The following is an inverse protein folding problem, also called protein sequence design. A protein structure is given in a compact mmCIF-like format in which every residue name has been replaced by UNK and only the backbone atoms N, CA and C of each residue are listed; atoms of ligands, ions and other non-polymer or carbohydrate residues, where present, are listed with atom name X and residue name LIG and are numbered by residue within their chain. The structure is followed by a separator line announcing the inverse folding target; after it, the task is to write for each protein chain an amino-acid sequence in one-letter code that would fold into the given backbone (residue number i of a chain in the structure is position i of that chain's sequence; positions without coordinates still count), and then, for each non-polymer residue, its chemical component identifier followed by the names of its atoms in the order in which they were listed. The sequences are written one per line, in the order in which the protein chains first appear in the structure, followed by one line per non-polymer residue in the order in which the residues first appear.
data_IF_352697850162
#
_entry.id   IF_352697850162
#
_cell.length_a   1.000
_cell.length_b   1.000
_cell.length_c   1.000
_cell.angle_alpha   90.00
_cell.angle_beta   90.00
_cell.angle_gamma   90.00
#
_symmetry.space_group_name_H-M   'P 1'
#
loop_
_entity.id
_entity.type
_entity.pdbx_description
1 polymer ?
#
# COMPACT_ATOMS: atom_id res chain seq x y z
N UNK A 1 8.30 14.18 -5.14
CA UNK A 1 7.30 13.85 -6.07
C UNK A 1 8.03 12.02 -6.21
N UNK A 2 9.20 11.79 -6.28
CA UNK A 2 9.57 10.44 -5.89
C UNK A 2 9.36 9.62 -4.54
N UNK A 3 8.82 10.43 -2.90
CA UNK A 3 8.32 9.61 -2.17
C UNK A 3 7.38 9.05 -2.43
N UNK A 4 6.52 9.91 -3.64
CA UNK A 4 4.90 9.48 -4.53
C UNK A 4 4.92 8.35 -5.01
N UNK A 5 6.21 8.18 -5.74
CA UNK A 5 6.07 7.08 -6.81
C UNK A 5 6.67 5.57 -5.88
N UNK A 6 7.34 6.01 -4.94
CA UNK A 6 8.25 4.61 -4.59
C UNK A 6 6.98 4.58 -3.41
N UNK A 7 6.18 5.35 -3.04
CA UNK A 7 5.03 4.75 -1.95
C UNK A 7 3.95 4.07 -3.01
N UNK A 8 3.53 4.56 -4.55
CA UNK A 8 2.73 3.63 -5.45
C UNK A 8 3.36 2.70 -5.70
N UNK A 9 4.64 2.48 -6.41
CA UNK A 9 5.44 1.25 -6.48
C UNK A 9 5.17 0.21 -5.11
N UNK A 10 5.59 0.86 -4.00
CA UNK A 10 5.02 -0.16 -2.58
C UNK A 10 3.87 -0.25 -2.96
N UNK A 11 2.88 0.44 -2.93
CA UNK A 11 1.76 -0.17 -2.86
C UNK A 11 1.20 -0.92 -3.43
N UNK A 12 1.30 -1.40 -5.02
CA UNK A 12 1.38 -2.03 -5.75
C UNK A 12 1.79 -3.21 -5.52
N UNK A 13 3.06 -3.18 -4.91
CA UNK A 13 3.93 -4.37 -4.58
C UNK A 13 3.08 -5.25 -3.66
N UNK A 14 3.41 -4.11 -2.39
CA UNK A 14 2.07 -4.98 -1.21
C UNK A 14 0.78 -5.22 -1.33
N UNK A 15 -0.45 -4.58 -1.64
CA UNK A 15 -1.49 -4.87 -2.48
C UNK A 15 -1.40 -6.12 -3.33
N UNK A 16 -0.42 -6.72 -4.01
CA UNK A 16 -0.75 -7.79 -5.17
C UNK A 16 -0.16 -8.93 -4.19
N UNK A 17 0.75 -9.03 -3.52
CA UNK A 17 1.21 -10.00 -2.37
C UNK A 17 -0.01 -10.49 -1.77
N UNK A 18 -0.30 -8.99 -0.76
CA UNK A 18 -1.13 -9.17 0.19
C UNK A 18 -2.41 -9.85 -0.03
N UNK A 19 -2.84 -9.56 -1.25
CA UNK A 19 -3.72 -10.30 -2.11
C UNK A 19 -3.76 -12.03 -2.17
N UNK A 20 -2.78 -11.89 -2.28
CA UNK A 20 -2.14 -13.77 -2.46
C UNK A 20 -1.88 -13.91 -1.32
N UNK A 21 -1.70 -13.46 0.20
CA UNK A 21 -1.46 -13.87 1.28
C UNK A 21 -2.79 -13.99 1.77
N UNK A 22 -3.44 -13.11 1.69
CA UNK A 22 -5.12 -13.58 2.27
C UNK A 22 -5.84 -13.75 0.72
N UNK A 23 -5.68 -15.26 0.84
CA UNK A 23 -7.01 -15.68 -0.36
C UNK A 23 -8.54 -15.30 -0.64
N UNK A 24 -8.86 -14.80 0.75
CA UNK A 24 -10.42 -14.31 0.81
C UNK A 24 -10.57 -13.29 0.63
N UNK A 25 -9.56 -12.08 0.16
CA UNK A 25 -9.66 -10.74 0.13
C UNK A 25 -8.94 -10.68 -1.71
N UNK A 26 -8.65 -11.52 -2.22
CA UNK A 26 -8.12 -11.71 -3.87
C UNK A 26 -9.54 -11.53 -4.55
N UNK A 27 -9.44 -10.35 -5.13
CA UNK A 27 -10.52 -9.56 -6.43
C UNK A 27 -9.83 -10.05 -7.43
N UNK A 28 -8.91 -10.60 -7.49
CA UNK A 28 -7.38 -10.61 -9.22
C UNK A 28 -6.95 -9.62 -8.84
N UNK A 29 -5.77 -9.86 -9.72
CA UNK A 29 -4.58 -9.61 -9.77
C UNK A 29 -4.65 -7.81 -10.15
N UNK A 30 -5.33 -7.25 -10.99
CA UNK A 30 -5.21 -5.77 -11.55
C UNK A 30 -5.74 -5.16 -10.20
N UNK A 31 -7.01 -5.48 -9.72
CA UNK A 31 -7.85 -4.58 -8.34
C UNK A 31 -6.73 -4.98 -7.39
N UNK A 32 -6.15 -5.65 -6.85
CA UNK A 32 -5.53 -6.02 -6.11
C UNK A 32 -3.94 -4.63 -6.24
N UNK A 33 -3.74 -4.80 -6.87
CA UNK A 33 -2.15 -3.93 -7.71
C UNK A 33 -3.22 -2.17 -7.57
N UNK A 34 -4.48 -2.04 -8.35
CA UNK A 34 -4.86 -0.60 -7.95
C UNK A 34 -5.18 -0.30 -6.46
N UNK A 35 -5.64 -1.07 -5.83
CA UNK A 35 -6.13 -0.62 -4.12
C UNK A 35 -4.99 -0.61 -3.86
N UNK A 36 -3.97 -1.67 -3.74
CA UNK A 36 -2.99 -1.45 -3.44
C UNK A 36 -2.03 -0.39 -3.27
N UNK A 37 -2.10 0.43 -4.91
CA UNK A 37 -1.06 1.25 -4.98
C UNK A 37 -1.90 2.57 -4.60
N UNK A 38 -3.55 2.70 -4.56
CA UNK A 38 -4.08 3.87 -4.48
C UNK A 38 -3.85 4.09 -2.79
N UNK A 39 -4.16 3.23 -1.88
CA UNK A 39 -4.18 2.74 -0.89
C UNK A 39 -2.49 2.94 0.01
N UNK A 40 -1.27 2.57 -0.77
CA UNK A 40 -0.33 2.76 -0.48
C UNK A 40 0.34 4.45 -0.63
N UNK A 41 0.06 4.99 -1.92
CA UNK A 41 -0.03 6.61 -1.75
C UNK A 41 -0.85 7.14 -1.07
N UNK A 42 -1.87 7.14 -0.42
CA UNK A 42 -3.29 7.64 0.46
C UNK A 42 -2.46 7.48 1.83
N UNK A 43 -2.51 6.55 1.88
CA UNK A 43 -2.34 5.79 3.07
C UNK A 43 -0.40 5.86 3.65
N UNK A 44 0.14 5.75 2.64
CA UNK A 44 1.64 6.36 2.80
C UNK A 44 1.88 8.01 3.12
N UNK A 45 1.32 8.46 2.13
CA UNK A 45 1.42 9.61 2.67
C UNK A 45 0.93 10.30 4.37
N UNK A 46 -0.64 9.44 4.83
CA UNK A 46 -1.10 9.23 5.77
C UNK A 46 0.01 9.30 7.09
N UNK A 47 0.87 8.03 7.47
CA UNK A 47 1.70 7.66 7.55
C UNK A 47 3.11 8.68 8.01
N UNK A 48 3.53 9.06 6.37
CA UNK A 48 4.25 10.56 6.33
C UNK A 48 3.52 11.70 7.56
N UNK A 49 2.44 11.91 7.20
CA UNK A 49 2.21 12.74 8.39
C UNK A 49 1.61 12.72 9.38
N UNK A 50 1.10 11.17 10.01
CA UNK A 50 1.20 10.93 11.78
C UNK A 50 2.62 10.69 12.27
N UNK A 51 3.60 10.01 11.25
CA UNK A 51 4.91 9.21 12.11
C UNK A 51 5.40 10.94 11.97
N UNK A 52 5.12 12.27 11.44
CA UNK A 52 6.16 13.47 11.61
C UNK A 52 7.31 13.45 10.98
N UNK A 53 7.09 12.89 9.73
CA UNK A 53 8.67 13.53 8.54
C UNK A 53 9.43 12.45 9.63
N UNK A 54 9.06 10.99 9.67
CA UNK A 54 10.49 10.11 9.68
C UNK A 54 11.79 10.80 8.93
N UNK A 55 12.70 10.92 9.59
CA UNK A 55 13.82 11.56 8.67
C UNK A 55 14.04 11.21 7.41
N UNK A 56 13.55 11.61 6.36
CA UNK A 56 14.29 10.73 5.03
C UNK A 56 15.67 11.06 5.28
N UNK A 57 16.70 10.75 5.51
CA UNK A 57 17.49 11.45 5.98
C UNK A 57 18.51 12.21 4.61
N UNK A 58 18.55 13.21 4.28
CA UNK A 58 18.52 14.50 3.41
C UNK A 58 19.84 13.63 2.74
N UNK A 59 20.13 12.65 2.00
CA UNK A 59 21.58 12.54 1.61
C UNK A 59 20.70 11.35 0.45
N UNK A 60 22.13 11.09 0.03
CA UNK A 60 22.30 9.30 -0.86
C UNK A 60 22.26 8.22 -0.17
N UNK A 61 21.16 8.43 0.71
CA UNK A 61 20.83 6.98 1.65
C UNK A 61 19.84 5.92 1.39
N UNK A 62 20.42 4.92 1.13
CA UNK A 62 19.00 3.78 0.97
C UNK A 62 17.64 4.05 1.51
N UNK A 63 18.02 4.38 2.52
CA UNK A 63 16.55 5.11 3.90
C UNK A 63 16.03 5.29 3.09
N UNK A 64 15.93 7.26 1.92
CA UNK A 64 15.16 7.91 1.48
C UNK A 64 14.66 7.13 0.25
N UNK A 65 14.97 6.13 -0.24
CA UNK A 65 14.02 5.69 -0.99
C UNK A 65 13.11 3.88 -0.98
N UNK A 66 14.04 3.21 0.31
CA UNK A 66 13.51 2.03 1.07
C UNK A 66 11.85 2.54 2.03
N UNK A 67 12.33 3.49 2.68
CA UNK A 67 11.09 3.98 4.07
C UNK A 67 10.02 4.09 3.32
N UNK A 68 9.58 4.96 2.24
CA UNK A 68 8.48 5.60 1.55
C UNK A 68 8.35 3.85 0.58
N UNK A 69 8.96 3.31 -0.16
CA UNK A 69 8.60 2.06 -0.56
C UNK A 69 8.08 0.69 0.40
N UNK A 70 8.39 0.75 1.45
CA UNK A 70 7.84 -0.33 2.49
C UNK A 70 6.36 0.71 3.16
N UNK A 71 6.69 1.86 3.48
CA UNK A 71 5.59 2.47 3.66
C UNK A 71 4.06 2.20 2.93
N UNK A 72 4.20 2.43 1.80
CA UNK A 72 3.49 2.54 0.61
C UNK A 72 2.98 0.78 0.67
N UNK A 73 4.10 0.16 0.82
CA UNK A 73 3.95 -1.44 0.81
C UNK A 73 2.56 -2.29 1.73
N UNK A 74 3.08 -1.29 3.23
CA UNK A 74 2.35 -1.67 4.42
C UNK A 74 1.05 -1.27 4.56
N UNK A 75 1.00 -0.20 4.01
CA UNK A 75 -0.68 0.48 3.69
C UNK A 75 -1.18 0.60 2.35
N UNK A 76 -0.56 -0.08 0.94
CA UNK A 76 -1.31 -0.36 0.33
C UNK A 76 -1.55 -1.73 0.33
N UNK A 77 -0.74 -3.05 1.29
CA UNK A 77 -1.35 -3.80 1.54
C UNK A 77 -2.19 -4.14 2.48
N UNK A 78 -2.38 -3.54 3.78
CA UNK A 78 -3.55 -3.27 4.73
C UNK A 78 -5.11 -2.76 3.76
N UNK A 79 -4.59 -1.40 3.02
CA UNK A 79 -6.06 -0.87 2.31
C UNK A 79 -6.51 -1.85 1.41
N UNK A 80 -5.51 -2.77 0.42
CA UNK A 80 -6.29 -3.88 -0.09
C UNK A 80 -6.74 -5.30 0.63
N UNK A 81 -6.14 -5.58 1.48
CA UNK A 81 -7.06 -6.65 2.12
C UNK A 81 -8.20 -5.97 2.77
N UNK A 82 -8.50 -4.81 3.49
CA UNK A 82 -9.67 -3.73 3.84
C UNK A 82 -10.43 -4.29 3.01
N UNK A 83 -10.07 -3.13 1.90
CA UNK A 83 -11.05 -2.92 0.92
C UNK A 83 -11.52 -4.33 0.18
N UNK A 84 -10.96 -4.68 0.03
CA UNK A 84 -10.98 -6.14 -0.64
C UNK A 84 -12.30 -7.14 0.02
N UNK A 85 -12.23 -7.39 2.11
CA UNK A 85 -12.69 -7.74 2.78
C UNK A 85 -14.01 -7.36 2.63
N UNK A 86 -14.32 -5.69 2.59
CA UNK A 86 -15.44 -5.09 2.42
C UNK A 86 -16.68 -5.52 1.24
N UNK A 87 -15.64 -5.54 0.25
CA UNK A 87 -15.91 -5.85 -1.50
C UNK A 87 -16.67 -7.49 -1.04
N UNK A 88 -15.79 -8.47 -0.58
CA UNK A 88 -16.35 -9.84 -0.13
C UNK A 88 -17.55 -9.86 0.75
N UNK A 89 -17.60 -9.15 2.02
CA UNK A 89 -19.08 -9.38 2.72
C UNK A 89 -20.05 -8.41 1.77
N UNK A 90 -19.96 -7.29 0.78
CA UNK A 90 -20.84 -6.84 0.42
C UNK A 90 -21.73 -7.36 -1.07
N UNK A 91 -20.40 -8.77 -1.38
CA UNK A 91 -20.86 -8.93 -2.42
C UNK A 91 -21.29 -10.44 -2.49
N UNK A 92 -20.56 -11.44 -1.78
CA UNK A 92 -20.86 -12.40 -1.22
C UNK A 92 -22.05 -12.81 0.22
N UNK A 93 -22.77 -11.70 0.19
CA UNK A 93 -23.87 -11.72 1.35
C UNK A 93 -25.31 -11.79 0.78
N UNK A 94 -25.33 -12.23 -0.29
CA UNK A 94 -26.31 -12.47 -0.65
C UNK A 94 -26.91 -13.68 -0.95
#
# INVERSE_FOLDING_TARGET
METILFQFLGGMTGGSVSGKIVHLSDAGLVINAVTGALGGVAGGQLISHILGNTAVATGWDPGAFIGPFFDGALAGGLVQIAACMVLTRLLLHD
#
